data_IF_922675040866
#
_entry.id   IF_922675040866
#
_cell.length_a   1.000
_cell.length_b   1.000
_cell.length_c   1.000
_cell.angle_alpha   90.00
_cell.angle_beta   90.00
_cell.angle_gamma   90.00
#
_symmetry.space_group_name_H-M   'P 1'
#
loop_
_entity.id
_entity.type
_entity.pdbx_description
1 polymer ?
#
# COMPACT_ATOMS: atom_id res chain seq x y z
N UNK A 1 -14.98 19.06 20.24
CA UNK A 1 -13.92 19.45 19.24
C UNK A 1 -13.95 20.04 18.10
N UNK A 2 -12.99 20.74 17.73
CA UNK A 2 -13.41 21.33 16.39
C UNK A 2 -13.61 20.58 15.24
N UNK A 3 -14.81 20.28 14.53
CA UNK A 3 -14.96 19.03 13.82
C UNK A 3 -14.81 19.14 12.30
N UNK A 4 -13.77 20.59 12.09
CA UNK A 4 -13.25 20.99 11.00
C UNK A 4 -12.37 20.40 10.03
N UNK A 5 -11.45 20.06 11.01
CA UNK A 5 -10.38 18.95 10.40
C UNK A 5 -10.95 17.75 9.32
N UNK A 6 -9.80 17.77 8.14
CA UNK A 6 -10.17 16.73 7.15
C UNK A 6 -8.73 16.26 7.43
N UNK A 7 -9.01 14.74 7.03
CA UNK A 7 -7.52 13.64 7.49
C UNK A 7 -7.54 13.76 5.86
N UNK A 8 -5.73 14.00 5.22
CA UNK A 8 -5.43 13.99 4.09
C UNK A 8 -4.78 12.73 3.96
N UNK A 9 -5.16 11.08 3.48
CA UNK A 9 -4.33 10.84 2.78
C UNK A 9 -3.51 10.78 1.57
N UNK A 10 -2.56 10.18 1.44
CA UNK A 10 -1.94 10.51 0.39
C UNK A 10 -1.10 8.92 0.05
N UNK A 11 -1.84 8.38 -1.77
CA UNK A 11 -1.44 7.23 -1.87
C UNK A 11 -0.12 7.41 -2.84
N UNK A 12 1.03 6.79 -1.95
CA UNK A 12 2.30 7.47 -3.12
C UNK A 12 2.68 6.78 -4.55
N UNK A 13 1.97 5.41 -4.70
CA UNK A 13 2.69 4.77 -5.89
C UNK A 13 2.01 4.00 -6.45
N UNK A 14 0.78 3.34 -5.41
CA UNK A 14 0.62 1.88 -5.97
C UNK A 14 1.14 0.80 -6.53
N UNK A 15 0.57 -0.48 -6.98
CA UNK A 15 1.08 -0.99 -7.92
C UNK A 15 0.53 -1.18 -9.56
N UNK A 16 -0.24 -0.34 -10.24
CA UNK A 16 -0.38 -0.54 -11.28
C UNK A 16 0.11 0.34 -12.36
N UNK A 17 0.91 1.28 -11.84
CA UNK A 17 1.62 1.66 -12.70
C UNK A 17 2.89 1.83 -13.49
N UNK A 18 2.89 1.51 -14.32
CA UNK A 18 4.96 1.67 -15.01
C UNK A 18 5.37 2.39 -14.40
N UNK A 19 6.61 2.08 -13.82
CA UNK A 19 7.85 3.72 -13.82
C UNK A 19 8.00 3.72 -14.45
N UNK A 20 8.71 3.33 -15.57
CA UNK A 20 8.82 3.51 -16.83
C UNK A 20 8.32 4.29 -17.54
N UNK A 21 6.97 4.51 -17.52
CA UNK A 21 5.79 5.14 -18.47
C UNK A 21 5.62 6.10 -17.68
N UNK A 22 5.54 6.18 -16.31
CA UNK A 22 5.17 6.99 -15.60
C UNK A 22 5.77 7.43 -14.49
N UNK A 23 6.56 8.12 -13.85
CA UNK A 23 7.68 8.33 -12.95
C UNK A 23 6.77 8.14 -11.56
N UNK A 24 6.85 6.88 -10.48
CA UNK A 24 6.23 6.98 -9.37
C UNK A 24 7.02 6.24 -8.53
N UNK A 25 7.20 6.83 -7.23
CA UNK A 25 8.55 6.28 -6.74
C UNK A 25 8.52 4.62 -6.43
N UNK A 26 9.58 4.17 -6.27
CA UNK A 26 10.10 2.43 -6.07
C UNK A 26 10.87 2.02 -5.07
N UNK A 27 12.27 3.21 -4.83
CA UNK A 27 12.94 2.91 -3.84
C UNK A 27 12.99 3.24 -2.32
N UNK A 28 13.40 2.74 -0.96
CA UNK A 28 13.36 4.05 0.34
C UNK A 28 13.48 5.27 -0.12
N UNK A 29 14.60 5.62 -0.57
CA UNK A 29 14.87 7.18 -0.93
C UNK A 29 13.91 7.73 -1.54
N UNK A 30 13.40 6.95 -2.45
CA UNK A 30 11.99 7.69 -3.38
C UNK A 30 11.01 7.82 -2.84
N UNK A 31 10.58 6.72 -2.40
CA UNK A 31 9.67 7.00 -1.42
C UNK A 31 9.48 7.43 0.36
N UNK A 32 10.64 8.11 0.42
CA UNK A 32 10.80 8.69 1.91
C UNK A 32 10.66 10.60 0.87
N UNK A 33 11.45 10.55 -0.02
CA UNK A 33 11.30 12.17 -0.96
C UNK A 33 9.30 12.53 -1.34
N UNK A 34 8.77 11.30 -1.87
CA UNK A 34 7.60 11.53 -2.05
C UNK A 34 6.77 11.87 -0.93
N UNK A 35 6.82 11.05 0.21
CA UNK A 35 6.35 10.96 1.36
C UNK A 35 6.52 12.52 1.83
N UNK A 36 7.75 12.71 1.76
CA UNK A 36 7.66 14.69 2.58
C UNK A 36 7.20 15.57 1.52
N UNK A 37 7.25 15.39 0.72
CA UNK A 37 5.98 16.32 -0.28
C UNK A 37 4.91 16.22 0.08
N UNK A 38 4.56 15.04 0.17
CA UNK A 38 3.10 14.92 0.70
C UNK A 38 2.78 15.47 2.13
N UNK A 39 3.32 15.22 2.80
CA UNK A 39 3.53 15.65 4.18
C UNK A 39 3.46 17.17 4.61
N UNK A 40 4.59 17.93 3.64
CA UNK A 40 4.85 19.21 3.84
C UNK A 40 3.68 20.09 2.86
N UNK A 41 2.85 19.29 2.44
CA UNK A 41 1.43 19.67 1.86
C UNK A 41 0.49 19.12 2.97
N UNK A 42 0.48 18.72 3.71
CA UNK A 42 -0.48 18.66 5.04
C UNK A 42 -0.90 17.29 4.83
N UNK A 43 -0.11 16.39 4.25
CA UNK A 43 -0.81 14.83 4.26
C UNK A 43 -0.66 14.00 5.53
N UNK A 44 -1.65 13.79 6.70
CA UNK A 44 -1.08 13.08 7.80
C UNK A 44 -1.21 11.68 7.31
N UNK A 45 -1.60 10.58 6.68
CA UNK A 45 -1.22 9.52 6.45
C UNK A 45 -0.42 8.88 5.19
N UNK A 46 0.31 8.21 4.94
CA UNK A 46 0.81 7.37 3.87
C UNK A 46 0.37 6.00 3.15
N UNK A 47 -0.02 5.92 2.23
CA UNK A 47 -0.82 5.05 1.66
C UNK A 47 0.80 4.14 1.07
N UNK A 48 1.04 3.06 1.41
CA UNK A 48 2.26 2.57 0.83
C UNK A 48 2.04 1.44 0.36
N UNK A 49 2.48 1.21 -1.05
CA UNK A 49 2.79 0.19 -1.82
C UNK A 49 4.13 -0.63 -1.73
N UNK A 50 4.98 -1.68 -1.47
CA UNK A 50 5.86 -2.23 -1.52
C UNK A 50 6.13 -2.43 -3.02
N UNK A 51 7.12 -2.05 -3.82
CA UNK A 51 7.74 -2.86 -5.19
C UNK A 51 8.96 -3.45 -5.03
N UNK A 52 9.28 -4.36 -6.10
CA UNK A 52 10.93 -4.34 -6.04
C UNK A 52 11.41 -3.83 -6.34
N UNK A 53 12.66 -4.12 -5.68
CA UNK A 53 14.12 -3.28 -5.49
C UNK A 53 14.87 -3.85 -6.27
N UNK A 54 14.29 -5.16 -7.54
CA UNK A 54 15.11 -6.06 -8.64
C UNK A 54 15.59 -4.61 -9.41
N UNK A 55 16.30 -5.16 -10.25
CA UNK A 55 16.59 -3.67 -11.08
C UNK A 55 15.37 -3.87 -12.78
N UNK A 56 15.19 -2.38 -12.62
CA UNK A 56 13.87 -2.95 -13.88
C UNK A 56 12.69 -3.39 -13.43
N UNK A 57 12.28 -3.88 -12.14
CA UNK A 57 11.35 -4.77 -11.67
C UNK A 57 10.17 -4.30 -10.72
N UNK A 58 11.03 -2.39 -10.20
CA UNK A 58 9.64 -1.61 -9.79
C UNK A 58 8.54 -1.61 -10.56
N UNK A 59 7.97 -2.37 -11.71
CA UNK A 59 6.36 -2.40 -11.81
C UNK A 59 5.72 -3.95 -10.86
N UNK A 60 6.68 -4.18 -10.60
CA UNK A 60 6.02 -5.79 -9.70
C UNK A 60 5.96 -5.11 -8.15
N UNK A 61 4.70 -5.86 -7.61
CA UNK A 61 4.84 -5.56 -5.83
C UNK A 61 5.68 -6.38 -5.48
N UNK A 62 6.12 -5.87 -4.40
CA UNK A 62 6.82 -6.85 -3.26
C UNK A 62 6.36 -7.29 -2.08
N UNK A 63 6.13 -7.99 -1.08
CA UNK A 63 5.84 -8.41 -0.41
C UNK A 63 7.07 -9.33 0.81
N UNK A 64 8.24 -8.63 0.39
CA UNK A 64 9.37 -8.89 0.93
C UNK A 64 9.56 -8.30 2.92
N UNK A 65 9.08 -8.85 3.56
CA UNK A 65 8.92 -7.86 5.05
C UNK A 65 10.03 -6.85 5.39
N UNK A 66 11.28 -7.27 5.18
CA UNK A 66 12.59 -6.53 4.90
C UNK A 66 12.67 -5.19 4.38
N UNK A 67 12.41 -5.42 3.22
CA UNK A 67 12.31 -4.71 2.00
C UNK A 67 10.94 -3.30 2.27
N UNK A 68 9.89 -3.80 3.00
CA UNK A 68 8.58 -3.26 3.44
C UNK A 68 9.38 -2.74 4.96
N UNK A 69 10.40 -3.16 5.53
CA UNK A 69 10.63 -2.12 6.98
C UNK A 69 11.61 -0.88 6.13
N UNK A 70 12.83 -0.92 5.52
CA UNK A 70 13.46 -0.07 5.02
C UNK A 70 12.94 0.88 4.28
N UNK A 71 11.42 0.74 3.53
CA UNK A 71 10.58 1.82 2.91
C UNK A 71 9.82 2.79 4.10
N UNK A 72 9.01 1.89 4.93
CA UNK A 72 8.77 2.42 5.83
C UNK A 72 9.20 3.40 6.90
N UNK A 73 11.00 2.75 7.66
CA UNK A 73 11.24 3.68 8.26
C UNK A 73 12.03 4.81 7.63
N UNK A 74 12.44 4.60 6.34
CA UNK A 74 12.64 5.96 5.48
C UNK A 74 11.64 7.29 5.42
N UNK A 75 10.16 6.31 5.01
CA UNK A 75 9.15 7.39 5.30
C UNK A 75 8.84 8.18 6.33
N UNK A 76 9.07 7.43 7.71
CA UNK A 76 9.05 7.60 9.36
C UNK A 76 10.36 8.52 9.73
N UNK A 77 11.30 8.43 9.36
CA UNK A 77 12.46 9.41 9.21
C UNK A 77 11.93 10.61 8.47
N UNK A 78 11.65 10.76 7.45
CA UNK A 78 11.51 11.88 7.07
C UNK A 78 10.16 12.81 7.26
N UNK A 79 9.03 12.00 7.97
CA UNK A 79 8.02 12.72 8.10
C UNK A 79 7.67 12.32 9.57
N UNK A 80 7.50 12.60 10.22
CA UNK A 80 7.96 12.53 11.98
C UNK A 80 6.21 12.81 12.28
N UNK A 81 5.88 11.65 12.81
CA UNK A 81 4.89 11.69 13.54
C UNK A 81 3.33 11.26 12.20
N UNK A 82 3.66 11.15 11.01
CA UNK A 82 2.64 10.51 9.73
C UNK A 82 2.28 8.99 10.58
N UNK A 83 1.08 8.90 9.91
CA UNK A 83 0.47 7.47 10.12
C UNK A 83 1.02 6.82 8.48
N UNK A 84 1.36 5.74 8.99
CA UNK A 84 1.28 4.44 7.75
C UNK A 84 0.17 3.82 7.60
N UNK A 85 0.06 3.90 6.54
CA UNK A 85 -1.33 2.94 5.83
C UNK A 85 -0.15 1.62 5.06
N UNK A 86 -0.56 0.52 5.75
CA UNK A 86 0.37 -0.46 4.44
C UNK A 86 -0.60 -1.41 3.93
N UNK A 87 -0.34 -1.43 2.70
CA UNK A 87 -1.16 -2.22 1.47
C UNK A 87 -1.22 -3.68 2.14
N UNK A 88 -2.50 -4.55 2.22
CA UNK A 88 -2.93 -5.56 2.17
C UNK A 88 -3.15 -6.34 0.61
N UNK A 89 -3.37 -5.34 -0.13
CA UNK A 89 -4.11 -5.84 -1.87
C UNK A 89 -3.33 -6.69 -2.36
N UNK A 90 -3.60 -8.07 -2.19
CA UNK A 90 -2.75 -9.19 -2.77
C UNK A 90 -3.82 -10.24 -3.52
N UNK A 91 -4.18 -10.36 -4.78
CA UNK A 91 -4.94 -12.04 -5.35
C UNK A 91 -4.61 -12.98 -4.99
N UNK A 92 -5.24 -13.73 -4.80
CA UNK A 92 -5.34 -15.17 -4.62
C UNK A 92 -5.44 -15.73 -3.22
N UNK A 93 -5.14 -16.80 -2.89
CA UNK A 93 -5.29 -17.84 -1.43
C UNK A 93 -3.94 -17.64 -0.22
N UNK A 94 -3.08 -16.80 -0.94
CA UNK A 94 -1.66 -16.78 -0.27
C UNK A 94 -1.74 -15.40 0.30
N UNK A 95 -2.02 -15.17 1.69
CA UNK A 95 -1.40 -13.96 1.98
C UNK A 95 -0.14 -13.90 2.83
N UNK A 96 0.47 -14.83 2.84
CA UNK A 96 1.50 -14.67 4.13
C UNK A 96 2.49 -13.57 4.08
N UNK A 97 2.53 -13.69 2.56
CA UNK A 97 3.59 -12.08 2.63
C UNK A 97 3.17 -10.71 2.74
N UNK A 98 1.64 -10.11 2.56
CA UNK A 98 0.87 -9.28 3.66
C UNK A 98 1.12 -9.08 5.41
N UNK A 99 0.72 -10.30 5.51
CA UNK A 99 0.65 -10.87 6.77
C UNK A 99 2.27 -10.49 7.61
N UNK A 100 3.17 -11.25 6.61
CA UNK A 100 4.65 -11.24 7.46
C UNK A 100 4.91 -8.91 7.29
N UNK A 101 4.46 -8.60 6.21
CA UNK A 101 4.73 -7.35 6.46
C UNK A 101 4.34 -7.03 7.54
N UNK A 102 2.86 -6.73 7.78
CA UNK A 102 2.04 -6.59 8.50
C UNK A 102 2.93 -6.53 10.36
N UNK A 103 3.23 -7.72 10.59
CA UNK A 103 3.91 -8.13 11.50
C UNK A 103 5.16 -7.56 11.67
N UNK A 104 6.04 -7.20 10.72
CA UNK A 104 7.51 -6.75 10.79
C UNK A 104 7.49 -5.34 11.14
N UNK A 105 6.17 -4.32 10.43
CA UNK A 105 6.64 -3.11 10.62
C UNK A 105 5.50 -2.46 10.83
N UNK A 106 5.10 -3.38 11.94
CA UNK A 106 3.70 -3.08 12.73
C UNK A 106 2.75 -1.14 12.55
N UNK A 107 2.21 -1.01 11.24
CA UNK A 107 1.79 0.34 10.42
C UNK A 107 0.68 0.39 11.30
N UNK A 108 0.36 1.33 11.71
CA UNK A 108 -0.57 2.17 12.93
C UNK A 108 -2.08 1.64 11.70
N UNK A 109 -2.39 1.88 10.65
CA UNK A 109 -3.23 0.79 9.87
C UNK A 109 -2.93 0.38 8.75
N UNK A 110 -3.75 -0.37 8.51
CA UNK A 110 -3.48 -1.04 6.92
C UNK A 110 -4.64 -1.39 6.07
N UNK A 111 -4.73 -1.38 4.99
CA UNK A 111 -5.81 -1.05 4.21
C UNK A 111 -6.54 -2.89 4.09
N UNK A 112 -7.84 -2.71 4.00
CA UNK A 112 -8.55 -3.45 4.51
C UNK A 112 -9.62 -3.93 3.08
N UNK A 113 -9.41 -4.40 2.26
CA UNK A 113 -10.37 -4.65 1.18
C UNK A 113 -11.87 -5.83 1.60
N UNK A 114 -13.18 -4.68 1.91
CA UNK A 114 -13.28 -5.61 2.58
C UNK A 114 -14.78 -6.71 2.06
N UNK A 115 -14.40 -6.78 0.82
CA UNK A 115 -15.70 -7.78 0.03
C UNK A 115 -14.56 -8.38 -1.77
N UNK A 116 -14.39 -8.74 -2.15
CA UNK A 116 -14.84 -9.62 -3.60
C UNK A 116 -15.22 -8.72 -4.99
N UNK A 117 -14.39 -7.96 -5.82
CA UNK A 117 -14.90 -7.24 -6.54
C UNK A 117 -14.23 -7.96 -8.33
N UNK A 118 -15.28 -7.24 -9.09
CA UNK A 118 -14.39 -7.02 -10.72
C UNK A 118 -13.58 -6.12 -10.61
N UNK A 119 -12.14 -6.62 -11.22
CA UNK A 119 -10.81 -5.41 -11.02
C UNK A 119 -10.76 -5.25 -12.68
N UNK A 120 -11.29 -4.39 -13.25
CA UNK A 120 -11.93 -3.68 -14.49
C UNK A 120 -11.39 -2.62 -14.87
N UNK A 121 -10.39 -2.34 -15.89
CA UNK A 121 -10.22 -0.86 -16.42
C UNK A 121 -10.41 -1.18 -18.28
N UNK A 122 -11.01 -0.51 -18.20
CA UNK A 122 -10.53 0.12 -19.88
C UNK A 122 -9.63 1.03 -20.24
N UNK A 123 -9.13 1.31 -21.56
CA UNK A 123 -8.24 1.84 -22.01
C UNK A 123 -9.15 3.12 -22.76
N UNK A 124 -8.80 4.13 -23.08
CA UNK A 124 -9.85 5.34 -24.57
C UNK A 124 -10.18 4.40 -25.46
N UNK A 125 -9.08 3.43 -25.66
CA UNK A 125 -9.34 2.42 -27.73
C UNK A 125 -10.19 1.48 -27.09
N UNK A 126 -11.01 0.85 -25.94
CA UNK A 126 -11.87 0.33 -25.58
C UNK A 126 -11.84 -1.00 -25.37
N UNK A 127 -10.15 -0.98 -25.37
CA UNK A 127 -9.45 -2.63 -25.06
C UNK A 127 -9.25 -2.68 -23.37
N UNK A 128 -9.39 -3.55 -22.84
CA UNK A 128 -8.88 -3.73 -21.41
C UNK A 128 -7.53 -3.36 -21.25
N UNK A 129 -6.90 -3.27 -20.04
CA UNK A 129 -5.80 -2.19 -19.31
C UNK A 129 -5.21 -3.67 -19.28
N UNK A 130 -5.67 -4.07 -18.40
CA UNK A 130 -5.30 -5.64 -17.93
C UNK A 130 -6.49 -7.09 -18.84
N UNK A 131 -5.81 -8.29 -18.66
CA UNK A 131 -6.75 -9.56 -18.61
C UNK A 131 -8.05 -8.96 -17.23
N UNK A 132 -9.41 -8.85 -18.05
CA UNK A 132 -10.48 -9.04 -16.91
C UNK A 132 -10.11 -10.00 -15.26
N UNK A 133 -10.14 -9.44 -14.31
CA UNK A 133 -9.83 -10.14 -13.38
C UNK A 133 -10.88 -10.22 -11.80
N UNK A 134 -11.21 -11.49 -11.44
CA UNK A 134 -11.93 -10.84 -10.01
C UNK A 134 -11.00 -10.40 -8.73
N UNK A 135 -10.84 -9.65 -8.04
CA UNK A 135 -9.98 -9.24 -7.35
C UNK A 135 -11.17 -9.75 -5.73
N UNK A 136 -10.22 -10.97 -4.88
CA UNK A 136 -10.93 -11.84 -4.10
C UNK A 136 -10.72 -11.51 -3.02
N UNK A 137 -11.36 -11.06 -2.63
CA UNK A 137 -11.62 -10.89 -0.58
C UNK A 137 -12.79 -11.85 -0.39
N UNK A 138 -12.77 -13.16 -0.06
CA UNK A 138 -14.12 -13.62 0.58
C UNK A 138 -13.86 -13.47 2.25
N UNK A 139 -14.99 -13.61 2.84
CA UNK A 139 -15.15 -13.15 4.17
C UNK A 139 -14.06 -13.98 5.01
N UNK A 140 -13.90 -15.35 4.47
CA UNK A 140 -12.48 -15.82 5.49
C UNK A 140 -10.96 -15.48 5.38
N UNK A 141 -10.84 -14.89 4.19
CA UNK A 141 -9.24 -13.82 3.85
C UNK A 141 -9.77 -12.69 4.89
N UNK A 142 -10.76 -12.25 4.64
CA UNK A 142 -10.95 -10.59 5.08
C UNK A 142 -10.44 -10.99 7.04
N UNK A 143 -11.06 -11.92 7.21
CA UNK A 143 -10.96 -12.34 8.80
C UNK A 143 -9.74 -12.58 9.58
N UNK A 144 -8.68 -13.44 8.33
CA UNK A 144 -7.04 -13.73 8.83
C UNK A 144 -6.43 -12.44 8.60
N UNK A 145 -6.38 -11.78 7.96
CA UNK A 145 -6.27 -10.11 7.85
C UNK A 145 -6.76 -9.17 9.14
N UNK A 146 -7.84 -9.12 9.35
CA UNK A 146 -8.57 -8.59 10.77
C UNK A 146 -7.75 -9.13 11.79
N UNK A 147 -7.53 -11.02 12.10
CA UNK A 147 -6.74 -11.35 13.35
C UNK A 147 -5.48 -11.42 13.13
N UNK A 148 -4.58 -10.60 12.27
CA UNK A 148 -3.43 -10.27 12.48
C UNK A 148 -2.94 -8.82 12.68
N UNK A 149 -4.13 -7.90 12.20
CA UNK A 149 -4.42 -6.40 12.19
C UNK A 149 -4.45 -6.60 14.11
N UNK A 150 -5.19 -7.48 14.66
CA UNK A 150 -5.58 -6.96 16.04
C UNK A 150 -4.14 -7.64 16.44
N UNK A 151 -3.55 -8.90 16.74
CA UNK A 151 -2.64 -9.45 16.64
C UNK A 151 -1.42 -8.13 16.75
N UNK A 152 -1.64 -6.97 15.92
CA UNK A 152 -0.36 -6.21 15.59
C UNK A 152 -0.65 -4.84 16.68
N UNK A 153 -1.90 -4.63 16.65
CA UNK A 153 -2.25 -3.48 17.13
C UNK A 153 -1.97 -2.48 16.27
N UNK A 154 -2.62 -2.95 14.73
CA UNK A 154 -3.17 -2.46 13.08
C UNK A 154 -4.37 -2.13 13.31
N UNK A 155 -4.74 -0.49 13.10
CA UNK A 155 -6.33 -0.52 12.39
C UNK A 155 -6.67 -1.05 11.04
N UNK A 156 -7.68 -1.62 10.89
CA UNK A 156 -7.89 -1.82 9.28
C UNK A 156 -8.81 -0.43 8.48
N UNK A 157 -8.52 -0.09 7.83
CA UNK A 157 -8.77 1.12 6.87
C UNK A 157 -9.54 0.32 6.08
#
# INVERSE_FOLDING_TARGET
>A
MNNDKAILTCALTGVLTNPQQHPVPVTPEQMAAQARQAFDAGASIMHVHIRSQQEGMGHMPSWDPDVAQEVVDAIRQACPGVIINLTTGVIGKDISGPLDCIRRVRPEIAACNAGSLNYLKLKEDGNWAWPPMVFDNPVAKVQQFLDVMQECGTHPE
#
